data_IF_098945446620
#
_entry.id   IF_098945446620
#
_cell.length_a   1.000
_cell.length_b   1.000
_cell.length_c   1.000
_cell.angle_alpha   90.00
_cell.angle_beta   90.00
_cell.angle_gamma   90.00
#
_symmetry.space_group_name_H-M   'P 1'
#
loop_
_entity.id
_entity.type
_entity.pdbx_description
1 polymer ?
#
# COMPACT_ATOMS: atom_id res chain seq x y z
N UNK A 1 -15.43 3.01 -16.39
CA UNK A 1 -15.23 2.81 -14.54
C UNK A 1 -15.67 4.30 -13.34
N UNK A 2 -15.88 4.88 -14.36
CA UNK A 2 -16.55 6.04 -13.35
C UNK A 2 -18.14 5.75 -12.22
N UNK A 3 -18.94 4.97 -13.38
CA UNK A 3 -19.63 4.47 -12.76
C UNK A 3 -20.29 3.95 -11.26
N UNK A 4 -19.04 3.42 -10.56
CA UNK A 4 -19.08 3.11 -9.73
C UNK A 4 -18.71 4.03 -7.93
N UNK A 5 -17.72 4.54 -8.74
CA UNK A 5 -17.28 5.69 -7.48
C UNK A 5 -18.44 6.33 -6.71
N UNK A 6 -17.66 6.20 -5.61
CA UNK A 6 -18.78 6.92 -4.40
C UNK A 6 -18.35 8.52 -4.48
N UNK A 7 -18.74 9.51 -5.79
CA UNK A 7 -18.84 11.07 -6.03
C UNK A 7 -20.22 11.45 -5.71
N UNK A 8 -20.02 12.30 -5.33
CA UNK A 8 -21.28 13.98 -5.34
C UNK A 8 -22.04 13.28 -4.32
N UNK A 9 -23.60 13.43 -4.86
CA UNK A 9 -24.74 12.43 -3.77
C UNK A 9 -24.73 11.36 -3.63
N UNK A 10 -23.63 10.17 -4.87
CA UNK A 10 -23.16 8.71 -4.22
C UNK A 10 -22.55 9.14 -2.60
N UNK A 11 -21.73 9.65 -2.60
CA UNK A 11 -20.84 9.46 -1.16
C UNK A 11 -21.81 9.55 0.02
N UNK A 12 -23.13 9.75 -0.02
CA UNK A 12 -24.21 10.06 0.50
C UNK A 12 -24.20 8.82 0.97
N UNK A 13 -24.17 7.47 0.13
CA UNK A 13 -24.80 6.31 0.50
C UNK A 13 -23.70 5.61 1.60
N UNK A 14 -22.14 5.82 1.64
CA UNK A 14 -21.61 5.65 2.33
C UNK A 14 -21.89 5.37 3.97
N UNK A 15 -22.47 6.67 4.41
CA UNK A 15 -23.09 7.20 5.42
C UNK A 15 -24.38 6.24 6.22
N UNK A 16 -24.52 5.66 5.45
CA UNK A 16 -26.63 4.50 5.38
C UNK A 16 -25.77 3.99 5.55
N UNK A 17 -24.40 3.30 5.65
CA UNK A 17 -24.15 1.79 6.38
C UNK A 17 -23.82 1.93 8.24
N UNK A 18 -24.59 0.96 8.85
CA UNK A 18 -24.82 1.39 10.10
C UNK A 18 -23.23 0.66 11.11
N UNK A 19 -22.62 -0.49 10.00
CA UNK A 19 -21.99 -1.18 10.64
C UNK A 19 -20.84 -1.68 9.42
N UNK A 20 -19.57 -2.08 10.01
CA UNK A 20 -18.18 -2.03 9.25
C UNK A 20 -18.97 -3.73 8.57
N UNK A 21 -19.57 -4.48 8.57
CA UNK A 21 -20.03 -5.37 7.80
C UNK A 21 -20.67 -5.20 6.42
N UNK A 22 -21.77 -4.40 6.86
CA UNK A 22 -22.64 -3.35 5.84
C UNK A 22 -21.32 -1.90 5.15
N UNK A 23 -20.90 -1.42 5.77
CA UNK A 23 -20.26 -1.00 4.75
C UNK A 23 -19.28 -1.84 3.72
N UNK A 24 -18.78 -2.81 4.37
CA UNK A 24 -17.64 -4.03 3.24
C UNK A 24 -18.73 -4.44 2.08
N UNK A 25 -20.04 -4.77 2.26
CA UNK A 25 -21.09 -5.32 1.34
C UNK A 25 -21.08 -4.19 0.47
N UNK A 26 -21.54 -2.80 0.92
CA UNK A 26 -21.78 -1.98 0.41
C UNK A 26 -20.74 -1.58 -0.51
N UNK A 27 -19.56 -1.25 -0.46
CA UNK A 27 -18.59 -1.09 -1.61
C UNK A 27 -17.81 -2.18 -2.30
N UNK A 28 -17.64 -3.71 -1.78
CA UNK A 28 -17.07 -4.38 -2.30
C UNK A 28 -18.22 -4.97 -3.27
N UNK A 29 -19.43 -5.45 -2.37
CA UNK A 29 -20.20 -6.28 -2.87
C UNK A 29 -20.00 -8.04 -3.00
N UNK A 30 -18.94 -8.32 -2.08
CA UNK A 30 -18.84 -9.58 -1.59
C UNK A 30 -19.21 -9.58 -0.42
N UNK A 31 -19.02 -11.11 -0.32
CA UNK A 31 -19.44 -12.14 1.39
C UNK A 31 -18.52 -11.18 2.29
N UNK A 32 -18.77 -10.77 3.55
CA UNK A 32 -17.75 -10.35 4.39
C UNK A 32 -17.05 -11.27 5.02
N UNK A 33 -15.76 -10.80 5.54
CA UNK A 33 -14.81 -11.72 6.16
C UNK A 33 -14.98 -12.52 7.04
N UNK A 34 -14.94 -13.55 7.25
CA UNK A 34 -14.76 -14.02 8.88
C UNK A 34 -14.14 -13.82 9.48
N UNK A 35 -13.85 -12.38 9.62
CA UNK A 35 -12.36 -12.26 11.04
C UNK A 35 -13.42 -10.99 12.00
N UNK A 36 -12.41 -10.87 13.75
CA UNK A 36 -13.31 -10.02 14.27
C UNK A 36 -13.79 -8.81 13.89
N UNK A 37 -14.85 -8.18 14.04
CA UNK A 37 -15.27 -6.65 14.01
C UNK A 37 -14.32 -6.16 13.94
N UNK A 38 -13.17 -5.94 15.05
CA UNK A 38 -11.89 -4.93 15.63
C UNK A 38 -11.10 -5.28 14.21
N UNK A 39 -10.76 -5.77 13.91
CA UNK A 39 -9.95 -5.99 12.25
C UNK A 39 -10.65 -5.73 11.34
N UNK A 40 -12.06 -5.83 10.94
CA UNK A 40 -12.92 -5.31 9.49
C UNK A 40 -12.27 -3.72 9.13
N UNK A 41 -12.22 -3.15 10.28
CA UNK A 41 -11.80 -1.77 9.54
C UNK A 41 -10.98 -1.61 8.65
N UNK A 42 -9.37 -1.97 9.18
CA UNK A 42 -8.04 -2.34 8.71
C UNK A 42 -8.21 -3.24 7.47
N UNK A 43 -9.12 -4.14 7.74
CA UNK A 43 -9.36 -5.04 6.29
C UNK A 43 -10.04 -4.51 5.13
N UNK A 44 -10.94 -3.36 5.49
CA UNK A 44 -11.54 -2.50 4.30
C UNK A 44 -10.44 -1.86 3.70
N UNK A 45 -9.77 -1.32 4.32
CA UNK A 45 -8.88 -0.23 4.02
C UNK A 45 -7.86 -1.20 3.14
N UNK A 46 -7.34 -1.76 3.85
CA UNK A 46 -6.28 -2.81 2.71
C UNK A 46 -7.01 -3.55 1.61
N UNK A 47 -8.15 -3.52 1.23
CA UNK A 47 -9.08 -4.46 0.59
C UNK A 47 -9.14 -3.24 -0.83
N UNK A 48 -9.81 -1.53 -0.37
CA UNK A 48 -9.64 -1.00 -0.98
C UNK A 48 -8.78 -0.23 -1.50
N UNK A 49 -7.42 -0.51 -1.08
CA UNK A 49 -5.94 0.08 -1.73
C UNK A 49 -5.78 -0.96 -2.44
N UNK A 50 -5.65 -2.20 -2.28
CA UNK A 50 -5.36 -3.64 -3.22
C UNK A 50 -6.23 -3.58 -4.47
N UNK A 51 -8.02 -3.53 -4.48
CA UNK A 51 -8.46 -2.89 -5.76
C UNK A 51 -7.79 -1.73 -6.39
N UNK A 52 -7.60 -0.30 -5.41
CA UNK A 52 -7.29 0.40 -6.79
C UNK A 52 -5.67 0.59 -7.30
N UNK A 53 -4.74 -0.68 -6.60
CA UNK A 53 -3.81 -0.64 -7.46
C UNK A 53 -3.67 -1.57 -8.37
N UNK A 54 -4.74 -2.61 -8.28
CA UNK A 54 -5.20 -3.80 -9.46
C UNK A 54 -5.70 -2.59 -10.00
N UNK A 55 -6.52 -1.98 -10.50
CA UNK A 55 -7.12 -1.16 -11.23
C UNK A 55 -6.24 0.07 -11.86
N UNK A 56 -4.97 0.66 -10.93
CA UNK A 56 -4.51 1.35 -11.80
C UNK A 56 -3.53 1.12 -12.52
N UNK A 57 -3.05 -0.50 -12.18
CA UNK A 57 -1.95 -0.91 -12.47
C UNK A 57 -2.15 -1.44 -13.89
N UNK A 58 -3.35 -1.60 -13.98
CA UNK A 58 -4.34 -2.52 -15.25
C UNK A 58 -4.12 -0.99 -16.07
N UNK A 59 -4.60 -0.08 -15.82
CA UNK A 59 -4.48 1.35 -16.40
C UNK A 59 -3.62 2.09 -16.80
N UNK A 60 -2.09 1.74 -16.14
CA UNK A 60 -1.04 2.05 -16.90
C UNK A 60 -0.44 1.10 -17.66
N UNK A 61 -1.17 -0.25 -17.83
CA UNK A 61 -0.70 -1.27 -18.62
C UNK A 61 -1.42 -0.98 -20.19
N UNK A 62 -2.26 -0.22 -20.33
CA UNK A 62 -2.76 -0.09 -21.30
C UNK A 62 -1.95 0.75 -22.19
N UNK A 63 -0.80 1.34 -21.57
CA UNK A 63 0.16 2.28 -22.52
C UNK A 63 1.61 1.68 -22.58
N UNK A 64 1.70 1.11 -24.29
CA UNK A 64 2.77 0.87 -24.52
C UNK A 64 4.21 1.39 -24.00
N UNK A 65 3.88 2.59 -23.68
CA UNK A 65 5.48 3.49 -23.52
C UNK A 65 4.52 4.80 -22.30
N UNK A 66 4.16 4.04 -21.07
CA UNK A 66 3.42 5.21 -19.88
C UNK A 66 4.17 6.21 -19.40
N UNK A 67 3.83 7.34 -19.68
CA UNK A 67 4.04 8.29 -19.02
C UNK A 67 4.75 8.80 -17.29
N UNK A 68 5.76 9.06 -17.43
CA UNK A 68 6.52 8.59 -15.81
C UNK A 68 5.88 9.41 -14.98
N UNK A 69 5.08 10.31 -15.12
CA UNK A 69 3.98 10.46 -13.88
C UNK A 69 3.16 9.55 -13.05
N UNK A 70 2.62 8.04 -14.23
CA UNK A 70 1.94 7.38 -13.67
C UNK A 70 2.58 6.33 -13.17
N UNK A 71 4.23 6.30 -13.52
CA UNK A 71 4.85 4.53 -12.38
C UNK A 71 5.12 5.78 -11.17
N UNK A 72 5.25 7.45 -11.29
CA UNK A 72 5.72 7.54 -9.50
C UNK A 72 4.99 7.83 -9.02
N UNK A 73 3.67 7.77 -9.45
CA UNK A 73 2.70 7.58 -8.60
C UNK A 73 2.32 5.99 -8.03
N UNK A 74 2.93 5.43 -8.28
CA UNK A 74 3.08 3.89 -7.79
C UNK A 74 4.02 4.01 -7.18
N UNK A 75 5.22 4.28 -6.92
CA UNK A 75 6.72 4.61 -6.20
C UNK A 75 6.06 5.13 -4.75
N UNK A 76 5.14 5.93 -4.50
CA UNK A 76 4.63 6.97 -3.04
C UNK A 76 4.45 5.14 -2.44
N UNK A 77 3.88 4.54 -2.58
CA UNK A 77 3.47 2.63 -2.09
C UNK A 77 4.79 2.17 -1.83
N UNK A 78 5.62 2.03 -2.74
CA UNK A 78 7.13 0.96 -2.19
C UNK A 78 7.88 2.45 -1.25
N UNK A 79 7.69 3.87 -1.54
CA UNK A 79 8.64 4.37 -0.56
C UNK A 79 7.51 4.35 0.75
N UNK A 80 6.13 4.60 1.29
CA UNK A 80 5.99 4.16 2.38
C UNK A 80 5.98 2.17 2.74
N UNK A 81 5.90 1.48 2.22
CA UNK A 81 6.76 0.13 2.45
C UNK A 81 8.27 0.66 3.05
N UNK A 82 9.09 1.02 2.24
CA UNK A 82 10.35 1.08 2.89
C UNK A 82 10.26 2.04 4.12
N UNK A 83 9.13 2.85 4.32
CA UNK A 83 9.37 3.29 6.01
C UNK A 83 8.85 2.25 7.44
N UNK A 84 7.35 1.40 6.59
CA UNK A 84 7.21 0.78 7.55
C UNK A 84 8.13 -0.96 8.11
N UNK A 85 9.06 -1.55 6.51
CA UNK A 85 10.02 -1.84 6.91
C UNK A 85 11.55 -1.78 7.76
N UNK A 86 11.16 -0.47 7.90
CA UNK A 86 12.51 0.39 8.24
C UNK A 86 12.12 0.44 9.95
N UNK A 87 10.71 0.69 9.92
CA UNK A 87 10.15 0.69 11.40
C UNK A 87 10.18 -0.91 11.75
N UNK A 88 9.63 -1.83 11.14
CA UNK A 88 9.88 -3.13 11.83
C UNK A 88 11.11 -3.83 12.10
N UNK A 89 11.87 -3.79 11.46
CA UNK A 89 13.47 -3.90 11.38
C UNK A 89 14.39 -3.24 12.36
N UNK A 90 13.77 -1.89 12.90
CA UNK A 90 14.38 -0.93 13.98
C UNK A 90 13.45 -1.73 15.50
N UNK A 91 12.17 -2.16 15.28
CA UNK A 91 11.67 -3.09 16.10
C UNK A 91 12.03 -4.50 16.42
N UNK A 92 12.81 -4.86 15.70
CA UNK A 92 13.57 -6.42 15.60
C UNK A 92 12.82 -7.62 15.52
N UNK A 93 11.24 -6.98 14.44
CA UNK A 93 10.51 -7.94 13.98
C UNK A 93 11.07 -8.95 13.35
N UNK A 94 10.18 -9.84 13.57
CA UNK A 94 11.16 -11.28 13.06
C UNK A 94 10.22 -11.61 11.43
N UNK A 95 8.61 -11.02 11.51
CA UNK A 95 7.60 -11.56 10.42
C UNK A 95 7.73 -10.11 9.76
N UNK A 96 8.11 -9.92 8.32
CA UNK A 96 7.81 -8.79 7.61
C UNK A 96 6.31 -8.54 7.68
N UNK A 97 6.77 -7.02 7.89
CA UNK A 97 5.02 -5.94 8.09
C UNK A 97 4.25 -6.46 6.58
N UNK A 98 2.85 -5.99 6.78
CA UNK A 98 2.45 -5.64 5.64
C UNK A 98 3.29 -4.70 4.96
N UNK A 99 2.95 -5.36 3.53
CA UNK A 99 3.54 -4.35 1.95
C UNK A 99 2.44 -4.29 1.40
N UNK A 100 2.27 -3.20 0.38
CA UNK A 100 1.59 -3.14 -0.85
C UNK A 100 2.72 -3.72 -1.91
N UNK A 101 1.43 -4.62 -2.52
CA UNK A 101 2.09 -5.41 -3.49
C UNK A 101 1.73 -4.70 -5.08
N UNK A 102 3.04 -4.20 -5.35
CA UNK A 102 2.95 -3.21 -6.77
C UNK A 102 3.50 -3.95 -8.21
N UNK A 103 3.91 -5.47 -7.76
CA UNK A 103 4.49 -6.70 -9.28
C UNK A 103 5.39 -5.35 -9.47
N UNK A 104 5.49 -6.04 -10.90
CA UNK A 104 7.11 -5.40 -11.47
C UNK A 104 6.89 -4.36 -12.02
N UNK A 105 6.19 -3.35 -10.93
CA UNK A 105 5.83 -1.85 -10.98
C UNK A 105 6.80 -1.42 -9.64
N UNK A 106 7.38 -2.43 -8.99
CA UNK A 106 7.68 -2.24 -7.24
C UNK A 106 9.16 -2.01 -7.72
N UNK A 107 9.77 -0.76 -7.24
CA UNK A 107 11.17 -0.27 -7.41
C UNK A 107 12.28 -1.26 -6.25
N UNK A 108 11.72 -2.23 -5.20
CA UNK A 108 12.37 -3.16 -4.22
C UNK A 108 11.87 -4.42 -4.37
N UNK A 109 12.78 -5.25 -4.08
CA UNK A 109 13.24 -6.61 -3.97
C UNK A 109 12.74 -6.97 -2.63
N UNK A 110 11.25 -7.41 -2.15
CA UNK A 110 10.59 -7.63 -0.93
C UNK A 110 11.54 -8.87 -0.55
N UNK A 111 11.76 -9.46 -1.56
CA UNK A 111 11.99 -11.23 -1.47
C UNK A 111 13.35 -11.19 -0.60
N UNK A 112 14.06 -9.93 -0.64
CA UNK A 112 15.33 -10.15 0.08
C UNK A 112 15.30 -9.66 1.49
N UNK A 113 13.99 -9.66 2.17
CA UNK A 113 13.73 -9.58 3.43
C UNK A 113 14.39 -10.23 4.46
N UNK A 114 15.00 -10.43 5.81
CA UNK A 114 14.92 -8.80 6.13
C UNK A 114 16.28 -7.97 5.97
N UNK A 115 17.12 -8.30 4.78
CA UNK A 115 18.03 -7.29 4.50
C UNK A 115 17.82 -6.21 3.74
N UNK A 116 18.03 -5.14 4.67
CA UNK A 116 17.36 -3.90 4.17
C UNK A 116 18.24 -3.02 2.57
N UNK A 117 19.23 -3.74 2.39
CA UNK A 117 20.64 -3.04 2.03
C UNK A 117 19.96 -4.09 0.54
N UNK A 118 19.80 -5.46 0.47
CA UNK A 118 19.21 -5.99 -0.38
C UNK A 118 18.26 -5.56 -0.87
N UNK A 119 17.43 -5.46 -0.26
CA UNK A 119 15.87 -4.62 -0.51
C UNK A 119 15.69 -3.35 -1.43
N UNK A 120 17.01 -2.58 -1.20
CA UNK A 120 17.04 -1.18 -1.55
C UNK A 120 17.90 -1.02 -2.98
N UNK A 121 18.94 -2.48 -3.14
CA UNK A 121 19.67 -2.22 -4.17
C UNK A 121 19.68 -2.17 -5.68
N UNK A 122 20.14 -1.58 -6.37
CA UNK A 122 19.53 -1.09 -7.82
C UNK A 122 18.25 0.28 -8.38
N UNK A 123 17.77 0.35 -6.76
CA UNK A 123 16.90 1.19 -6.54
C UNK A 123 17.39 2.70 -6.72
N UNK A 124 16.57 3.64 -7.10
CA UNK A 124 16.71 5.06 -6.66
C UNK A 124 17.48 5.28 -5.10
N UNK A 125 16.53 4.86 -4.18
CA UNK A 125 16.88 4.42 -2.68
C UNK A 125 18.08 3.57 -2.36
N UNK A 126 18.87 3.16 -3.39
CA UNK A 126 20.19 2.33 -2.58
C UNK A 126 21.06 3.30 -1.22
N UNK A 127 20.73 4.14 -1.07
CA UNK A 127 21.38 5.57 -0.05
C UNK A 127 20.35 4.60 1.45
N UNK A 128 19.97 4.25 1.05
CA UNK A 128 18.70 3.65 2.50
C UNK A 128 19.01 1.98 2.36
N UNK A 129 20.26 1.96 3.16
CA UNK A 129 20.77 0.42 2.83
C UNK A 129 21.43 0.18 4.48
N UNK A 130 20.82 0.48 5.33
CA UNK A 130 21.38 0.68 6.77
C UNK A 130 20.15 0.79 7.76
N UNK A 131 19.51 -0.03 8.76
CA UNK A 131 18.37 -0.18 9.49
C UNK A 131 18.60 1.39 10.60
N UNK A 132 17.70 2.27 10.41
CA UNK A 132 18.15 3.28 10.93
C UNK A 132 17.50 3.08 12.57
N UNK A 133 18.33 3.98 13.40
CA UNK A 133 18.27 4.01 14.65
C UNK A 133 16.45 4.41 15.29
N UNK A 134 16.30 3.97 16.42
CA UNK A 134 14.99 4.64 16.76
C UNK A 134 15.00 6.68 16.92
N UNK A 135 15.80 7.27 16.81
CA UNK A 135 16.14 8.34 16.85
C UNK A 135 16.43 9.27 15.27
N UNK A 136 16.95 8.19 14.83
CA UNK A 136 17.50 8.48 13.04
C UNK A 136 16.32 8.31 12.30
N UNK A 137 15.07 7.69 12.61
CA UNK A 137 14.41 7.58 11.36
C UNK A 137 13.02 7.86 11.04
N UNK A 138 13.14 8.93 12.12
CA UNK A 138 12.26 9.96 11.82
C UNK A 138 12.94 11.41 10.25
N UNK A 139 14.16 11.71 11.03
CA UNK A 139 15.14 12.04 9.96
C UNK A 139 15.33 11.66 8.64
N UNK A 140 15.41 10.03 8.48
CA UNK A 140 15.58 9.42 7.59
C UNK A 140 14.20 9.63 6.58
N UNK A 141 12.98 9.73 6.98
CA UNK A 141 11.89 9.68 7.11
C UNK A 141 11.23 11.24 6.12
N UNK A 142 11.99 12.18 6.62
CA UNK A 142 12.23 12.97 5.64
C UNK A 142 12.53 13.66 4.72
N UNK A 143 13.95 12.01 4.29
CA UNK A 143 13.81 12.49 3.10
C UNK A 143 13.44 11.74 2.09
N UNK A 144 12.64 10.76 2.53
CA UNK A 144 11.71 10.20 1.25
C UNK A 144 10.66 10.73 1.49
#
# INVERSE_FOLDING_TARGET
>A
MLGSVFTGPRASKLFTAKSLPELWMLVFNTEVPLIPQTLLGQRIEEEAEKRFIAQYTSLVEMYDYPHKILTDMLYFYDIENLKELGAALCAKEQSMPHIVELGKYSMFDYGAWPDIAKITKNSPLSWYNKVPDVHEQQHIDTKL
#
